data_IF_079524292102
#
_entry.id   IF_079524292102
#
_cell.length_a   1.000
_cell.length_b   1.000
_cell.length_c   1.000
_cell.angle_alpha   90.00
_cell.angle_beta   90.00
_cell.angle_gamma   90.00
#
_symmetry.space_group_name_H-M   'P 1'
#
loop_
_entity.id
_entity.type
_entity.pdbx_description
1 polymer ?
#
# COMPACT_ATOMS: atom_id res chain seq x y z
N UNK A 1 -26.68 48.75 -53.13
CA UNK A 1 -25.80 47.89 -53.26
C UNK A 1 -25.46 47.92 -51.62
N UNK A 2 -26.15 47.13 -51.17
CA UNK A 2 -25.55 47.09 -49.33
C UNK A 2 -26.48 45.80 -48.61
N UNK A 3 -26.53 44.88 -48.83
CA UNK A 3 -27.06 43.70 -47.98
C UNK A 3 -26.83 43.48 -46.58
N UNK A 4 -27.66 44.05 -45.38
CA UNK A 4 -27.15 44.21 -44.27
C UNK A 4 -28.54 42.92 -44.05
N UNK A 5 -27.90 41.43 -43.20
CA UNK A 5 -28.50 40.33 -42.78
C UNK A 5 -28.82 40.25 -41.13
N UNK A 6 -30.53 40.20 -41.18
CA UNK A 6 -30.97 39.76 -39.78
C UNK A 6 -29.87 38.63 -38.89
N UNK A 7 -29.90 39.14 -37.59
CA UNK A 7 -29.24 38.07 -36.94
C UNK A 7 -30.36 36.86 -36.08
N UNK A 8 -29.96 36.08 -36.41
CA UNK A 8 -30.38 34.66 -35.66
C UNK A 8 -29.95 34.60 -34.08
N UNK A 9 -30.75 34.97 -33.41
CA UNK A 9 -30.51 34.32 -31.75
C UNK A 9 -30.49 32.61 -31.95
N UNK A 10 -29.67 32.12 -31.53
CA UNK A 10 -30.18 30.52 -30.94
C UNK A 10 -30.36 30.68 -29.43
N UNK A 11 -31.20 29.90 -28.86
CA UNK A 11 -31.60 29.48 -27.77
C UNK A 11 -30.63 29.33 -27.16
N UNK A 12 -30.56 29.66 -25.87
CA UNK A 12 -29.20 28.51 -25.19
C UNK A 12 -30.38 27.62 -24.31
N UNK A 13 -29.87 26.31 -24.43
CA UNK A 13 -29.96 25.07 -23.37
C UNK A 13 -29.12 24.76 -22.80
N UNK A 14 -29.09 24.93 -21.36
CA UNK A 14 -28.98 25.06 -20.26
C UNK A 14 -28.66 23.36 -20.11
N UNK A 15 -27.92 22.49 -20.27
CA UNK A 15 -27.77 21.20 -19.74
C UNK A 15 -26.96 20.77 -18.96
N UNK A 16 -26.94 20.84 -17.59
CA UNK A 16 -26.52 20.40 -16.74
C UNK A 16 -25.54 19.04 -17.19
N UNK A 17 -24.17 19.04 -16.56
CA UNK A 17 -23.71 18.07 -16.46
C UNK A 17 -24.32 16.24 -16.09
N UNK A 18 -24.40 15.50 -16.89
CA UNK A 18 -24.42 14.15 -16.32
C UNK A 18 -23.77 13.66 -15.28
N UNK A 19 -23.99 13.30 -13.94
CA UNK A 19 -23.01 12.10 -13.01
C UNK A 19 -22.78 10.91 -13.56
N UNK A 20 -21.68 10.85 -14.00
CA UNK A 20 -21.02 9.85 -14.50
C UNK A 20 -21.02 8.99 -13.43
N UNK A 21 -21.90 7.32 -13.27
CA UNK A 21 -22.32 6.79 -12.11
C UNK A 21 -20.75 6.28 -11.52
N UNK A 22 -20.61 6.30 -10.15
CA UNK A 22 -19.34 6.45 -9.34
C UNK A 22 -19.18 5.04 -9.32
N UNK A 23 -17.74 4.63 -9.52
CA UNK A 23 -17.07 3.15 -9.82
C UNK A 23 -16.24 3.36 -8.25
N UNK A 24 -16.97 2.43 -7.23
CA UNK A 24 -15.89 2.48 -5.85
C UNK A 24 -14.82 1.47 -6.42
N UNK A 25 -13.83 1.78 -5.33
CA UNK A 25 -12.40 1.43 -5.49
C UNK A 25 -12.37 0.01 -5.00
N UNK A 26 -10.73 -0.41 -5.31
CA UNK A 26 -10.28 -1.96 -5.15
C UNK A 26 -10.18 -2.13 -3.78
N UNK A 27 -9.95 -1.48 -2.19
CA UNK A 27 -10.36 -1.77 -1.29
C UNK A 27 -12.10 -1.35 -0.75
N UNK A 28 -12.94 -0.84 -1.42
CA UNK A 28 -13.69 -0.62 -1.32
C UNK A 28 -14.94 -2.15 -1.94
N UNK A 29 -14.46 -2.32 -2.78
CA UNK A 29 -15.23 -3.46 -3.34
C UNK A 29 -14.66 -4.81 -2.19
N UNK A 30 -13.57 -4.82 -2.50
CA UNK A 30 -12.50 -6.02 -1.44
C UNK A 30 -13.05 -6.33 -0.53
N UNK A 31 -13.93 -4.92 0.56
CA UNK A 31 -14.31 -4.92 1.96
C UNK A 31 -15.90 -5.43 2.19
N UNK A 32 -16.49 -4.75 0.69
CA UNK A 32 -17.84 -5.29 1.08
C UNK A 32 -17.61 -7.30 0.97
N UNK A 33 -16.75 -7.90 0.32
CA UNK A 33 -17.18 -8.99 0.14
C UNK A 33 -15.98 -9.71 1.53
N UNK A 34 -15.57 -9.20 2.19
CA UNK A 34 -14.75 -9.50 3.21
C UNK A 34 -16.33 -9.21 4.68
N UNK A 35 -16.77 -8.09 4.79
CA UNK A 35 -17.66 -7.77 5.40
C UNK A 35 -18.77 -8.90 5.16
N UNK A 36 -19.42 -9.17 4.02
CA UNK A 36 -20.64 -10.11 4.09
C UNK A 36 -20.00 -11.73 3.93
N UNK A 37 -18.60 -11.73 4.50
CA UNK A 37 -18.00 -13.20 4.92
C UNK A 37 -17.52 -13.51 6.47
N UNK A 38 -17.77 -12.15 6.98
CA UNK A 38 -17.29 -11.88 8.79
C UNK A 38 -17.73 -10.92 9.27
N UNK A 39 -19.50 -10.91 9.52
CA UNK A 39 -20.26 -9.83 9.78
C UNK A 39 -19.31 -9.50 11.33
N UNK A 40 -19.19 -8.43 11.47
CA UNK A 40 -18.74 -7.88 13.23
C UNK A 40 -19.94 -8.34 14.33
N UNK A 41 -19.19 -8.72 15.58
CA UNK A 41 -20.12 -8.86 16.31
C UNK A 41 -20.51 -7.91 17.03
N UNK A 42 -21.42 -7.07 16.91
CA UNK A 42 -22.65 -6.52 17.34
C UNK A 42 -22.41 -5.83 18.53
N UNK A 43 -22.19 -4.86 19.12
CA UNK A 43 -21.98 -4.54 20.39
C UNK A 43 -23.21 -4.77 21.15
N UNK A 44 -23.34 -5.45 21.92
CA UNK A 44 -24.15 -5.65 24.02
C UNK A 44 -25.57 -5.48 23.70
N UNK A 45 -25.91 -6.62 24.10
CA UNK A 45 -26.98 -6.84 24.86
C UNK A 45 -26.33 -7.24 26.77
N UNK A 46 -26.47 -6.59 27.84
CA UNK A 46 -26.20 -7.35 28.69
C UNK A 46 -27.73 -7.91 30.08
N UNK A 47 -27.25 -9.12 30.38
CA UNK A 47 -27.77 -9.36 31.30
C UNK A 47 -27.04 -10.37 31.77
N UNK A 48 -27.04 -10.81 33.50
CA UNK A 48 -26.98 -11.69 34.11
C UNK A 48 -25.92 -12.53 34.73
N UNK A 49 -25.30 -11.75 35.73
CA UNK A 49 -24.38 -12.12 36.83
C UNK A 49 -24.80 -13.57 37.55
N UNK A 50 -23.84 -14.41 37.89
CA UNK A 50 -23.91 -15.27 38.97
C UNK A 50 -22.59 -16.45 38.71
N UNK A 51 -22.21 -16.47 39.97
CA UNK A 51 -20.66 -16.53 40.87
C UNK A 51 -19.72 -16.98 40.57
N UNK A 52 -18.15 -16.71 41.19
CA UNK A 52 -17.07 -17.29 41.49
C UNK A 52 -16.95 -18.49 41.92
N UNK A 53 -16.42 -19.83 41.03
CA UNK A 53 -16.32 -20.61 42.04
C UNK A 53 -14.58 -20.74 42.19
N UNK A 54 -14.24 -21.05 43.56
CA UNK A 54 -13.11 -21.19 44.12
C UNK A 54 -11.82 -22.07 43.41
N UNK A 55 -10.68 -21.99 43.31
CA UNK A 55 -9.63 -22.26 42.58
C UNK A 55 -8.70 -23.12 44.30
N UNK A 56 -8.97 -24.52 44.71
CA UNK A 56 -7.84 -25.17 45.68
C UNK A 56 -6.54 -24.88 45.23
N UNK A 57 -5.72 -25.89 46.28
CA UNK A 57 -4.10 -24.61 46.82
C UNK A 57 -2.91 -25.76 45.87
N UNK A 58 -1.82 -24.68 46.18
CA UNK A 58 -0.71 -25.05 45.22
C UNK A 58 0.01 -26.23 46.28
N UNK A 59 1.22 -26.98 45.28
CA UNK A 59 2.00 -27.86 45.88
C UNK A 59 3.58 -27.53 45.47
N UNK A 60 4.54 -27.20 46.32
CA UNK A 60 5.68 -26.77 45.81
C UNK A 60 6.09 -28.78 46.48
N UNK A 61 7.03 -29.43 45.85
CA UNK A 61 8.62 -29.31 46.07
C UNK A 61 9.37 -29.35 44.93
N UNK A 62 10.49 -29.70 44.45
CA UNK A 62 11.76 -29.12 45.28
C UNK A 62 13.29 -28.61 44.71
N UNK A 63 14.43 -28.34 44.69
CA UNK A 63 15.44 -27.50 44.29
C UNK A 63 16.28 -28.96 44.21
N UNK A 64 16.57 -29.14 42.76
CA UNK A 64 17.96 -29.91 42.25
C UNK A 64 19.05 -28.89 41.89
N UNK A 65 19.96 -29.30 42.47
CA UNK A 65 21.41 -28.58 41.99
C UNK A 65 22.29 -28.38 40.92
N UNK A 66 22.40 -26.99 40.79
CA UNK A 66 22.81 -26.52 39.82
C UNK A 66 24.48 -27.76 39.30
N UNK A 67 24.80 -27.87 37.81
CA UNK A 67 25.55 -28.67 37.31
C UNK A 67 26.84 -27.21 37.26
N UNK A 68 27.94 -27.35 37.17
CA UNK A 68 29.52 -26.21 37.30
C UNK A 68 29.89 -26.30 36.17
N UNK A 69 30.17 -24.99 35.62
CA UNK A 69 30.54 -24.33 35.04
C UNK A 69 31.46 -24.99 33.90
N UNK A 70 31.60 -25.21 33.13
CA UNK A 70 32.88 -25.49 32.08
C UNK A 70 33.36 -24.24 30.87
N UNK A 71 34.54 -23.58 31.09
CA UNK A 71 34.39 -22.42 30.15
C UNK A 71 35.15 -22.70 28.85
N UNK A 72 33.57 -22.68 27.84
CA UNK A 72 34.12 -22.78 26.66
C UNK A 72 35.53 -21.75 25.76
N UNK A 73 36.35 -22.43 25.27
CA UNK A 73 37.80 -21.31 24.39
C UNK A 73 36.92 -20.21 23.49
N UNK A 74 37.46 -18.54 23.67
CA UNK A 74 37.14 -17.58 22.98
C UNK A 74 37.05 -17.62 21.85
N UNK A 75 35.90 -16.94 21.03
CA UNK A 75 35.48 -17.26 19.61
C UNK A 75 37.21 -16.74 18.95
N UNK A 76 37.52 -16.57 17.86
CA UNK A 76 38.24 -15.72 17.16
C UNK A 76 37.54 -14.77 17.02
N UNK A 77 39.02 -13.48 16.70
CA UNK A 77 38.65 -12.17 16.96
C UNK A 77 37.27 -11.70 15.52
N UNK A 78 36.59 -11.31 15.63
CA UNK A 78 35.71 -10.80 15.10
C UNK A 78 36.36 -9.68 14.04
N UNK A 79 36.49 -9.83 12.59
CA UNK A 79 36.57 -8.57 11.58
C UNK A 79 36.28 -7.55 12.40
N UNK A 80 36.50 -6.42 12.82
CA UNK A 80 36.29 -5.28 12.64
C UNK A 80 35.09 -4.85 11.43
N UNK A 81 33.66 -5.07 11.73
CA UNK A 81 32.52 -4.43 11.07
C UNK A 81 33.30 -3.09 10.21
N UNK A 82 33.78 -3.07 8.90
CA UNK A 82 33.24 -1.69 8.30
C UNK A 82 32.12 -1.15 8.79
N UNK A 83 32.04 0.09 9.26
CA UNK A 83 30.97 0.69 9.09
C UNK A 83 30.58 1.74 8.13
N UNK A 84 30.28 0.76 7.10
CA UNK A 84 30.12 1.73 5.93
C UNK A 84 28.40 2.24 6.25
N UNK A 85 29.05 3.67 6.52
CA UNK A 85 27.72 4.82 6.66
C UNK A 85 27.51 4.81 5.10
N UNK A 86 26.75 4.51 4.53
CA UNK A 86 26.09 4.51 3.15
C UNK A 86 25.18 6.12 3.65
N UNK A 87 25.95 7.11 3.29
CA UNK A 87 25.28 8.64 3.17
C UNK A 87 23.52 8.60 2.99
N UNK A 88 22.93 8.00 3.66
CA UNK A 88 21.52 8.32 3.04
C UNK A 88 21.50 9.66 2.83
N UNK A 89 20.62 9.89 1.26
CA UNK A 89 20.17 11.20 1.05
C UNK A 89 19.42 11.88 2.02
N UNK A 90 19.93 12.62 2.78
CA UNK A 90 19.02 12.97 3.98
C UNK A 90 18.27 14.17 3.68
N UNK A 91 17.71 14.34 2.37
CA UNK A 91 16.80 15.09 2.13
C UNK A 91 15.67 14.66 2.83
N UNK A 92 15.36 15.49 4.39
CA UNK A 92 13.98 15.22 4.71
C UNK A 92 12.99 15.76 3.92
N UNK A 93 11.77 14.72 3.87
CA UNK A 93 10.57 15.46 2.82
C UNK A 93 10.23 16.42 2.58
N UNK A 94 9.86 17.58 2.07
CA UNK A 94 9.61 18.99 1.69
C UNK A 94 8.36 19.40 2.58
N UNK A 95 8.65 20.25 3.56
CA UNK A 95 7.96 20.74 4.69
C UNK A 95 7.68 20.10 6.01
N UNK A 96 8.70 18.97 6.09
CA UNK A 96 8.93 18.42 7.86
C UNK A 96 9.83 19.28 8.51
N UNK A 97 9.60 19.66 9.75
CA UNK A 97 10.03 20.82 10.47
C UNK A 97 10.37 20.56 11.72
N UNK A 98 11.41 19.69 12.58
CA UNK A 98 11.79 19.10 13.66
C UNK A 98 10.65 19.04 14.77
N UNK A 99 9.68 18.78 14.67
CA UNK A 99 8.20 18.36 15.28
C UNK A 99 8.01 16.59 14.95
N UNK A 100 8.32 16.58 13.36
CA UNK A 100 7.83 15.20 12.70
C UNK A 100 9.32 14.36 13.17
N UNK A 101 8.82 13.26 13.66
CA UNK A 101 9.74 12.08 14.07
C UNK A 101 9.07 10.89 13.15
N UNK A 102 10.47 10.37 12.52
CA UNK A 102 10.53 8.62 11.95
C UNK A 102 9.99 7.57 13.02
N UNK A 103 8.51 6.75 12.64
CA UNK A 103 7.68 6.23 13.77
C UNK A 103 7.65 5.24 13.02
N UNK A 104 8.37 4.42 11.52
CA UNK A 104 7.66 3.40 10.75
C UNK A 104 9.23 3.61 9.81
N UNK A 105 9.83 2.90 9.60
CA UNK A 105 10.34 2.80 8.15
C UNK A 105 11.41 1.59 7.70
N UNK A 106 11.88 0.98 6.67
CA UNK A 106 12.51 0.19 6.49
C UNK A 106 13.18 1.15 4.93
N UNK A 107 14.88 0.69 5.51
CA UNK A 107 15.61 0.55 3.91
C UNK A 107 15.57 -0.32 3.56
N UNK A 108 15.48 -1.27 3.67
CA UNK A 108 15.69 -2.48 2.79
C UNK A 108 16.84 -3.50 2.47
N UNK A 109 17.78 -2.92 3.63
CA UNK A 109 19.59 -2.97 3.58
C UNK A 109 19.71 -4.72 4.15
N UNK A 110 18.33 -5.24 5.32
CA UNK A 110 18.72 -6.54 5.55
C UNK A 110 19.33 -6.96 4.19
N UNK A 111 19.58 -8.70 4.24
CA UNK A 111 19.41 -9.43 3.70
C UNK A 111 18.02 -10.33 3.15
N UNK A 112 16.78 -10.27 3.90
CA UNK A 112 15.32 -10.35 3.91
C UNK A 112 14.58 -9.43 4.62
N UNK A 113 13.45 -9.68 3.60
CA UNK A 113 12.51 -8.92 4.40
C UNK A 113 11.95 -9.19 6.29
N UNK A 114 11.90 -7.71 6.89
CA UNK A 114 11.76 -8.20 8.13
C UNK A 114 10.22 -8.32 8.32
N UNK A 115 9.65 -9.55 9.04
CA UNK A 115 8.68 -10.43 8.62
C UNK A 115 7.86 -9.45 10.21
N UNK A 116 8.48 -8.81 11.32
CA UNK A 116 7.93 -7.95 12.05
C UNK A 116 6.88 -6.80 11.41
N UNK A 117 7.98 -6.09 10.31
CA UNK A 117 7.25 -5.18 10.26
C UNK A 117 6.42 -5.67 8.49
N UNK A 118 6.59 -6.33 7.78
CA UNK A 118 6.23 -6.48 6.47
C UNK A 118 5.32 -7.84 6.55
N UNK A 119 3.69 -7.78 5.75
CA UNK A 119 3.30 -9.21 5.33
C UNK A 119 3.20 -9.44 3.83
N UNK A 120 3.30 -10.27 2.84
CA UNK A 120 3.83 -10.29 1.83
C UNK A 120 1.99 -11.35 1.10
N UNK A 121 1.18 -10.56 1.63
CA UNK A 121 -0.06 -11.50 1.51
C UNK A 121 -1.25 -10.31 1.44
N UNK A 122 -2.40 -10.64 0.79
CA UNK A 122 -3.34 -9.56 1.31
C UNK A 122 -4.40 -10.63 2.42
N UNK A 123 -5.45 -10.20 3.08
CA UNK A 123 -6.29 -10.54 3.85
C UNK A 123 -6.13 -11.73 4.51
N UNK A 124 -4.96 -11.41 5.28
CA UNK A 124 -4.71 -12.57 6.37
C UNK A 124 -4.76 -14.06 5.94
N UNK A 125 -4.21 -14.25 4.75
CA UNK A 125 -4.19 -15.65 4.63
C UNK A 125 -2.41 -16.08 4.41
N UNK A 126 -1.80 -17.48 4.46
CA UNK A 126 -0.39 -17.44 4.47
C UNK A 126 -0.49 -17.94 2.89
N UNK A 127 -1.26 -17.49 2.18
CA UNK A 127 -1.34 -18.03 0.57
C UNK A 127 -1.45 -16.84 -0.62
N UNK A 128 -1.23 -17.45 -1.86
CA UNK A 128 -1.82 -16.35 -2.80
C UNK A 128 -3.30 -15.53 -2.73
N UNK A 129 -2.64 -14.35 -2.43
CA UNK A 129 -4.00 -13.27 -2.46
C UNK A 129 -3.78 -12.78 -4.04
N UNK A 130 -4.97 -13.75 -4.55
CA UNK A 130 -5.61 -12.90 -5.34
C UNK A 130 -6.29 -11.87 -5.27
N UNK A 131 -6.44 -10.56 -5.25
CA UNK A 131 -8.03 -9.85 -4.97
C UNK A 131 -9.72 -10.79 -5.84
N UNK A 132 -9.72 -11.09 -4.90
CA UNK A 132 -11.33 -12.34 -4.92
C UNK A 132 -12.53 -11.06 -5.63
N UNK A 133 -11.50 -10.08 -6.28
CA UNK A 133 -12.71 -8.64 -6.18
C UNK A 133 -12.95 -8.68 -7.90
N UNK A 134 -13.34 -8.49 -8.54
CA UNK A 134 -14.15 -8.87 -10.48
C UNK A 134 -12.94 -7.67 -10.91
N UNK A 135 -11.78 -6.61 -10.39
CA UNK A 135 -11.56 -5.91 -11.06
C UNK A 135 -9.83 -6.29 -11.99
N UNK A 136 -10.10 -7.62 -12.53
CA UNK A 136 -9.30 -8.21 -13.42
C UNK A 136 -8.15 -8.18 -13.56
N UNK A 137 -7.32 -8.04 -12.29
CA UNK A 137 -6.14 -8.20 -11.86
C UNK A 137 -5.90 -10.38 -12.61
N UNK A 138 -4.64 -10.53 -12.57
CA UNK A 138 -4.55 -11.84 -13.39
C UNK A 138 -3.08 -12.36 -12.67
N UNK A 139 -2.89 -12.15 -11.96
CA UNK A 139 -1.95 -12.31 -10.73
C UNK A 139 -2.14 -12.62 -9.57
N UNK A 140 -1.20 -13.72 -8.81
CA UNK A 140 -1.20 -14.39 -7.75
C UNK A 140 -0.28 -13.50 -6.92
N UNK A 141 -0.59 -12.73 -5.55
CA UNK A 141 0.48 -12.37 -4.64
C UNK A 141 1.53 -13.72 -3.79
N UNK A 142 2.36 -13.78 -4.28
CA UNK A 142 3.18 -15.05 -3.67
C UNK A 142 4.33 -14.13 -2.96
N UNK A 143 4.45 -14.69 -1.75
CA UNK A 143 5.72 -14.86 -0.78
C UNK A 143 7.15 -14.36 -1.66
N UNK A 144 7.56 -15.70 -2.56
CA UNK A 144 8.30 -15.95 -3.16
C UNK A 144 8.68 -14.68 -4.48
N UNK A 145 7.90 -14.20 -4.57
CA UNK A 145 8.08 -12.89 -5.84
C UNK A 145 8.30 -11.51 -4.58
N UNK A 146 8.51 -11.64 -3.62
CA UNK A 146 9.19 -10.43 -2.60
C UNK A 146 10.63 -10.90 -2.22
N UNK A 147 11.46 -9.86 -3.22
CA UNK A 147 13.07 -10.04 -2.45
C UNK A 147 13.58 -9.04 -2.44
N UNK A 148 15.14 -9.11 -1.51
CA UNK A 148 15.42 -8.23 -0.89
C UNK A 148 17.39 -8.16 -1.46
N UNK A 149 17.58 -7.17 -1.88
CA UNK A 149 18.93 -7.32 -2.94
C UNK A 149 19.48 -5.77 -2.90
N UNK A 150 20.70 -5.20 -2.82
CA UNK A 150 21.32 -4.11 -3.09
C UNK A 150 20.72 -2.95 -2.44
N UNK A 151 20.09 -3.41 -1.44
CA UNK A 151 19.75 -1.72 -0.16
C UNK A 151 17.45 -1.79 -0.20
N UNK A 152 17.65 -3.24 -1.32
CA UNK A 152 16.31 -2.63 -1.89
C UNK A 152 15.36 -3.90 -1.81
N UNK A 153 13.71 -3.43 -1.68
CA UNK A 153 12.94 -4.15 -1.97
C UNK A 153 12.03 -4.56 -3.47
N UNK A 154 12.29 -5.77 -3.71
CA UNK A 154 11.61 -6.19 -5.21
C UNK A 154 10.48 -7.02 -5.19
N UNK A 155 9.74 -6.51 -5.83
CA UNK A 155 7.81 -6.75 -5.59
C UNK A 155 8.08 -7.39 -7.32
N UNK A 156 8.47 -8.96 -7.23
CA UNK A 156 8.52 -9.29 -8.96
C UNK A 156 7.32 -9.27 -9.57
N UNK A 157 6.68 -9.65 -10.90
CA UNK A 157 5.88 -10.13 -11.61
C UNK A 157 6.93 -10.86 -12.66
N UNK A 158 5.86 -12.01 -12.82
CA UNK A 158 6.27 -13.15 -13.84
C UNK A 158 5.14 -14.20 -14.13
N UNK A 159 5.72 -14.51 -15.14
CA UNK A 159 5.07 -15.63 -16.09
C UNK A 159 5.01 -17.12 -15.53
N UNK A 160 4.51 -16.90 -14.26
CA UNK A 160 4.88 -18.26 -13.98
C UNK A 160 3.27 -18.49 -13.23
N UNK A 161 2.81 -19.77 -14.09
CA UNK A 161 1.07 -20.53 -13.20
C UNK A 161 1.01 -20.60 -11.92
N UNK A 162 0.38 -20.23 -11.11
CA UNK A 162 0.13 -20.77 -9.96
C UNK A 162 -1.96 -21.13 -9.66
N UNK A 163 -1.44 -22.39 -9.14
CA UNK A 163 -3.17 -23.30 -8.60
C UNK A 163 -3.20 -22.04 -7.01
N UNK A 164 -4.10 -21.81 -7.02
CA UNK A 164 -5.07 -21.65 -5.74
C UNK A 164 -6.28 -21.34 -5.76
N UNK A 165 -6.83 -21.93 -4.54
CA UNK A 165 -8.37 -22.64 -4.60
C UNK A 165 -9.13 -23.04 -5.79
N UNK A 166 -8.73 -24.10 -6.52
CA UNK A 166 -9.13 -24.41 -8.12
C UNK A 166 -9.00 -23.54 -8.85
N UNK A 167 -8.38 -22.12 -8.52
CA UNK A 167 -8.19 -20.97 -10.15
C UNK A 167 -6.80 -21.38 -10.30
N UNK A 168 -6.50 -21.47 -12.03
CA UNK A 168 -4.96 -20.85 -12.48
C UNK A 168 -5.23 -19.48 -12.68
N UNK A 169 -3.90 -18.66 -11.76
CA UNK A 169 -3.63 -17.19 -12.13
C UNK A 169 -2.48 -17.61 -13.32
N UNK A 170 -2.34 -16.93 -14.62
CA UNK A 170 -1.08 -16.85 -15.15
C UNK A 170 0.36 -16.38 -15.00
N UNK A 171 0.16 -15.45 -13.95
CA UNK A 171 1.07 -14.52 -13.50
C UNK A 171 1.12 -14.88 -11.53
N UNK A 172 2.50 -14.77 -11.07
CA UNK A 172 2.75 -14.43 -9.85
C UNK A 172 2.87 -12.57 -10.00
N UNK A 173 3.10 -12.30 -8.46
CA UNK A 173 3.70 -11.02 -8.23
C UNK A 173 3.76 -10.45 -6.35
N UNK A 174 4.78 -9.55 -6.05
CA UNK A 174 5.05 -9.51 -5.32
C UNK A 174 3.99 -8.15 -4.69
N UNK A 175 3.32 -8.22 -3.17
CA UNK A 175 3.23 -7.10 -2.21
C UNK A 175 3.69 -6.88 -1.32
N UNK A 176 3.94 -6.03 -0.51
CA UNK A 176 4.40 -5.71 1.22
C UNK A 176 3.75 -4.88 1.74
N UNK A 177 2.71 -5.16 3.09
CA UNK A 177 1.72 -4.49 3.58
C UNK A 177 2.28 -4.11 5.23
N UNK A 178 1.96 -3.24 5.53
CA UNK A 178 2.44 -3.05 7.30
C UNK A 178 0.99 -3.94 7.92
N UNK A 179 0.13 -4.40 7.55
CA UNK A 179 -0.90 -5.31 7.91
C UNK A 179 -0.85 -6.05 9.49
N UNK A 180 -1.62 -5.94 10.68
CA UNK A 180 -1.34 -6.60 11.49
C UNK A 180 0.16 -5.94 12.36
N UNK A 181 1.08 -5.25 12.16
CA UNK A 181 2.34 -4.88 12.06
C UNK A 181 2.68 -3.78 12.31
N UNK A 182 1.51 -2.27 11.98
CA UNK A 182 1.80 -0.58 11.88
C UNK A 182 0.61 -0.93 11.56
N UNK A 183 -0.39 -0.13 11.95
CA UNK A 183 -1.58 0.60 11.56
C UNK A 183 -1.44 2.34 12.14
N UNK A 184 -1.75 3.39 11.76
CA UNK A 184 -1.44 4.56 11.79
C UNK A 184 -2.40 5.50 11.53
N UNK A 185 -2.92 6.82 11.92
CA UNK A 185 -4.12 7.91 11.41
C UNK A 185 -2.68 8.81 11.45
N UNK A 186 -3.05 9.82 10.55
CA UNK A 186 -2.55 10.92 9.95
C UNK A 186 -0.91 10.50 10.30
N UNK A 187 -0.10 10.99 8.86
CA UNK A 187 1.42 10.88 9.08
C UNK A 187 1.66 11.64 7.72
N UNK A 188 2.95 11.72 7.57
CA UNK A 188 3.49 11.70 6.22
C UNK A 188 4.49 10.93 5.86
N UNK A 189 4.33 10.01 4.84
CA UNK A 189 4.35 8.75 4.41
C UNK A 189 5.44 9.00 2.98
N UNK A 190 6.21 8.58 3.34
CA UNK A 190 7.40 9.16 1.77
C UNK A 190 7.69 7.36 1.22
N UNK A 191 7.80 7.05 0.19
CA UNK A 191 8.05 5.76 -0.53
C UNK A 191 8.45 5.61 -1.71
N UNK A 192 10.30 5.84 -1.88
CA UNK A 192 10.92 5.94 -2.84
C UNK A 192 11.12 4.52 -3.84
N UNK A 193 10.40 4.69 -4.87
CA UNK A 193 10.29 3.83 -5.58
C UNK A 193 10.68 3.66 -7.40
N UNK A 194 11.19 2.57 -7.90
CA UNK A 194 11.53 2.86 -9.34
C UNK A 194 9.84 1.56 -9.85
N UNK A 195 9.46 1.99 -11.23
CA UNK A 195 8.13 1.49 -11.29
C UNK A 195 8.30 1.09 -12.46
N UNK A 196 8.02 -0.05 -13.06
CA UNK A 196 7.79 -1.23 -14.53
C UNK A 196 6.96 -0.59 -15.08
N UNK A 197 7.00 -0.87 -16.48
CA UNK A 197 7.14 0.02 -17.71
C UNK A 197 6.38 -1.21 -18.33
N UNK A 198 5.39 -1.52 -19.24
CA UNK A 198 4.27 -2.47 -20.39
C UNK A 198 3.02 -2.26 -19.74
N UNK A 199 2.36 -2.73 -20.75
CA UNK A 199 0.88 -3.71 -20.64
C UNK A 199 0.55 -3.85 -19.65
N UNK A 200 -0.70 -3.38 -18.81
CA UNK A 200 -1.24 -4.57 -17.82
C UNK A 200 -0.15 -4.51 -16.70
N UNK A 201 0.76 -3.82 -16.34
CA UNK A 201 1.53 -3.80 -14.56
C UNK A 201 0.56 -2.64 -14.43
N UNK A 202 0.59 -2.74 -13.28
CA UNK A 202 -0.27 -1.94 -12.57
C UNK A 202 0.28 -2.16 -11.07
N UNK A 203 1.34 -1.09 -10.23
CA UNK A 203 1.75 -1.33 -9.58
C UNK A 203 0.92 0.06 -8.55
N UNK A 204 0.75 -0.04 -7.57
CA UNK A 204 0.40 1.02 -6.54
C UNK A 204 0.63 0.86 -5.17
N UNK A 205 1.02 2.18 -4.23
CA UNK A 205 1.56 2.20 -3.01
C UNK A 205 0.16 2.99 -2.46
N UNK A 206 -0.80 2.72 -1.61
CA UNK A 206 -1.80 2.97 -0.69
C UNK A 206 -1.97 2.42 0.54
N UNK A 207 -3.14 3.15 1.43
CA UNK A 207 -3.24 3.31 2.73
C UNK A 207 -4.76 2.82 2.25
N UNK A 208 -4.65 1.72 3.44
CA UNK A 208 -6.69 0.57 3.31
C UNK A 208 -6.50 0.23 4.50
N UNK A 209 -7.48 0.18 4.77
CA UNK A 209 -7.84 -0.53 6.89
C UNK A 209 -9.53 -1.25 6.56
N UNK A 210 -10.08 -2.11 6.04
CA UNK A 210 -11.12 -2.14 5.84
C UNK A 210 -12.02 -2.78 7.22
N UNK A 211 -10.99 -3.55 8.54
CA UNK A 211 -11.35 -2.74 9.81
C UNK A 211 -11.79 -2.08 10.44
N UNK A 212 -11.59 -0.89 9.53
CA UNK A 212 -12.23 0.47 10.21
C UNK A 212 -12.51 1.66 9.60
N UNK A 213 -12.49 0.98 8.25
CA UNK A 213 -13.07 2.07 6.96
C UNK A 213 -12.59 1.94 5.52
N UNK A 214 -13.73 1.87 4.72
CA UNK A 214 -13.90 1.93 3.63
C UNK A 214 -13.24 3.21 2.71
N UNK A 215 -12.12 4.15 3.39
CA UNK A 215 -11.75 5.02 3.04
C UNK A 215 -10.50 4.35 2.26
N UNK A 216 -9.95 4.80 1.42
CA UNK A 216 -8.72 4.44 0.74
C UNK A 216 -7.90 5.91 -0.05
N UNK A 217 -6.28 6.05 0.30
CA UNK A 217 -5.97 6.80 -0.24
C UNK A 217 -4.73 6.44 -0.76
N UNK A 218 -4.57 6.58 -2.07
CA UNK A 218 -3.72 5.71 -3.44
C UNK A 218 -2.68 6.83 -3.44
N UNK A 219 -1.43 6.82 -2.83
CA UNK A 219 -0.55 7.92 -2.71
C UNK A 219 0.14 7.83 -4.50
N UNK A 220 0.32 6.75 -4.73
CA UNK A 220 0.76 6.57 -6.20
C UNK A 220 -0.01 5.16 -6.94
N UNK A 221 -0.92 5.36 -8.05
CA UNK A 221 -1.47 4.43 -8.73
C UNK A 221 -0.34 4.49 -10.20
N UNK A 222 0.03 3.48 -11.01
CA UNK A 222 0.56 4.24 -12.22
C UNK A 222 0.42 2.76 -13.40
N UNK A 223 -0.09 3.03 -14.31
CA UNK A 223 -0.81 1.68 -15.65
C UNK A 223 0.56 2.04 -16.35
N UNK A 224 1.64 0.81 -16.45
CA UNK A 224 2.31 0.37 -17.14
C UNK A 224 2.52 0.76 -18.40
N UNK A 225 1.47 0.98 -19.11
CA UNK A 225 0.94 0.89 -20.15
C UNK A 225 1.53 3.24 -20.88
N UNK A 226 0.93 3.68 -19.80
CA UNK A 226 0.86 5.02 -19.71
C UNK A 226 2.31 5.69 -18.80
N UNK A 227 3.10 5.56 -19.44
CA UNK A 227 4.48 5.77 -18.64
C UNK A 227 4.54 7.49 -18.17
N UNK A 228 3.62 8.30 -18.65
CA UNK A 228 3.39 9.72 -18.64
C UNK A 228 2.67 10.10 -17.33
N UNK A 229 1.93 8.83 -16.86
CA UNK A 229 0.65 9.92 -15.91
C UNK A 229 1.06 9.10 -14.74
N UNK A 230 0.93 9.63 -13.28
CA UNK A 230 0.77 9.10 -12.21
C UNK A 230 -0.98 9.64 -11.68
N UNK A 231 -1.38 8.70 -10.95
CA UNK A 231 -3.02 8.74 -10.17
C UNK A 231 -2.31 8.90 -9.03
N UNK A 232 -3.24 9.64 -8.46
CA UNK A 232 -2.99 10.14 -6.27
C UNK A 232 -5.11 10.33 -6.35
N UNK A 233 -5.04 9.27 -5.44
CA UNK A 233 -7.04 8.66 -5.53
C UNK A 233 -6.91 8.98 -3.80
N UNK A 234 -8.23 9.81 -3.51
CA UNK A 234 -8.65 9.44 -2.30
C UNK A 234 -10.17 8.95 -2.85
N UNK A 235 -10.28 7.14 -2.61
CA UNK A 235 -11.88 6.78 -2.71
C UNK A 235 -12.24 7.09 -1.33
N UNK A 236 -13.59 7.22 -1.02
CA UNK A 236 -14.28 8.06 0.12
C UNK A 236 -15.52 6.54 0.16
N UNK A 237 -15.41 6.17 1.50
CA UNK A 237 -16.71 4.95 2.02
C UNK A 237 -17.73 5.08 1.53
N UNK A 238 -18.18 6.42 0.85
CA UNK A 238 -19.91 6.55 0.24
C UNK A 238 -19.63 6.21 -1.23
N UNK A 239 -18.18 5.57 -2.00
CA UNK A 239 -18.22 5.50 -3.24
C UNK A 239 -17.93 6.97 -4.12
N UNK A 240 -17.20 7.89 -3.76
CA UNK A 240 -16.82 8.70 -4.09
C UNK A 240 -14.98 8.93 -4.13
N UNK A 241 -14.69 9.40 -5.50
CA UNK A 241 -13.47 9.50 -5.49
C UNK A 241 -13.08 10.99 -5.60
N UNK A 242 -12.03 11.60 -5.24
CA UNK A 242 -11.19 12.66 -5.89
C UNK A 242 -9.60 12.34 -6.59
N UNK A 243 -9.52 12.28 -8.15
CA UNK A 243 -8.12 11.54 -8.08
C UNK A 243 -7.63 12.95 -9.03
N UNK A 244 -6.17 12.59 -8.31
CA UNK A 244 -4.84 14.02 -8.94
C UNK A 244 -4.11 13.03 -10.22
N UNK A 245 -3.98 13.88 -11.28
CA UNK A 245 -3.31 13.34 -12.22
C UNK A 245 -2.36 13.95 -12.36
N UNK A 246 -0.66 13.61 -12.72
CA UNK A 246 0.49 14.40 -12.69
C UNK A 246 1.23 13.60 -13.86
N UNK A 247 1.91 14.65 -14.82
CA UNK A 247 2.78 13.94 -15.99
C UNK A 247 3.98 14.26 -16.00
N UNK A 248 4.67 13.69 -16.72
CA UNK A 248 6.22 13.50 -16.52
C UNK A 248 6.58 12.95 -18.17
N UNK A 249 7.84 13.09 -18.41
CA UNK A 249 8.30 12.38 -19.81
C UNK A 249 8.15 11.12 -19.75
N UNK A 250 8.85 9.91 -18.56
CA UNK A 250 8.76 8.68 -18.32
C UNK A 250 8.59 8.78 -16.76
N UNK A 251 7.51 8.16 -16.14
CA UNK A 251 7.91 7.80 -14.46
C UNK A 251 8.59 6.52 -14.41
N UNK A 252 8.90 5.50 -15.55
CA UNK A 252 9.26 4.40 -14.79
C UNK A 252 10.88 4.38 -15.22
N UNK A 253 11.36 5.76 -15.81
CA UNK A 253 12.80 5.73 -16.14
C UNK A 253 13.74 5.71 -14.79
N UNK A 254 13.71 6.85 -14.02
CA UNK A 254 14.10 6.51 -12.61
C UNK A 254 13.48 5.86 -11.63
N UNK A 255 13.96 6.25 -10.11
CA UNK A 255 13.37 6.56 -8.82
C UNK A 255 12.64 7.72 -8.43
N UNK A 256 11.65 7.72 -7.69
CA UNK A 256 11.17 8.66 -7.10
C UNK A 256 10.33 8.92 -6.30
N UNK A 257 10.09 10.03 -5.37
CA UNK A 257 9.61 9.53 -4.39
C UNK A 257 7.91 9.78 -4.10
N UNK A 258 7.29 9.03 -3.83
CA UNK A 258 5.80 8.78 -3.77
C UNK A 258 5.26 9.26 -2.30
N UNK A 259 4.30 10.47 -2.26
CA UNK A 259 4.40 10.73 -0.60
C UNK A 259 3.10 11.61 -0.67
N UNK A 260 2.32 11.51 0.63
CA UNK A 260 1.45 11.67 1.08
C UNK A 260 1.56 12.74 2.55
N UNK A 261 1.46 13.69 2.71
CA UNK A 261 0.88 14.64 4.01
C UNK A 261 -0.55 14.47 4.34
N UNK A 262 -0.64 13.33 5.21
CA UNK A 262 -2.00 13.20 5.98
C UNK A 262 -2.59 13.74 7.57
N UNK A 263 -3.19 14.82 7.81
CA UNK A 263 -3.43 15.30 8.77
C UNK A 263 -5.00 16.11 8.71
N UNK A 264 -5.22 15.74 10.41
CA UNK A 264 -6.29 16.43 10.54
C UNK A 264 -7.74 17.25 9.38
N UNK A 265 -8.16 16.68 8.43
CA UNK A 265 -8.45 17.22 8.09
C UNK A 265 -8.18 17.97 6.34
N UNK A 266 -7.42 17.40 6.20
CA UNK A 266 -5.84 17.82 5.01
C UNK A 266 -5.40 16.45 4.51
N UNK A 267 -5.81 16.47 3.40
CA UNK A 267 -4.52 15.31 2.54
C UNK A 267 -4.00 16.21 1.40
N UNK A 268 -2.11 15.62 1.33
CA UNK A 268 -1.86 16.77 0.65
C UNK A 268 -0.62 15.51 -0.20
N UNK A 269 -0.69 15.43 -1.30
CA UNK A 269 -0.16 14.54 -2.18
C UNK A 269 1.31 15.49 -2.72
N UNK A 270 2.49 14.32 -2.73
CA UNK A 270 3.59 14.94 -3.46
C UNK A 270 4.23 13.81 -4.22
N UNK A 271 5.00 14.23 -5.39
CA UNK A 271 5.67 13.66 -6.36
C UNK A 271 6.82 14.10 -6.19
N UNK A 272 8.16 13.88 -5.41
CA UNK A 272 9.40 14.23 -5.68
C UNK A 272 9.88 15.57 -4.94
N UNK A 273 8.51 15.32 -3.59
CA UNK A 273 8.77 16.51 -2.92
C UNK A 273 7.95 17.96 -3.68
N UNK A 274 7.49 17.92 -4.79
CA UNK A 274 6.04 19.13 -5.31
C UNK A 274 5.34 18.40 -4.93
N UNK A 275 4.12 19.36 -4.53
CA UNK A 275 2.71 19.23 -4.14
C UNK A 275 2.24 19.17 -5.88
N UNK A 276 1.45 17.81 -5.71
CA UNK A 276 1.03 17.16 -6.82
C UNK A 276 -0.67 17.55 -6.50
N UNK A 277 -1.29 17.34 -5.44
CA UNK A 277 -2.70 16.98 -5.04
C UNK A 277 -2.77 17.63 -3.69
N UNK A 278 -3.97 18.58 -3.34
CA UNK A 278 -4.58 18.67 -1.90
C UNK A 278 -6.05 18.88 -2.03
N UNK A 279 -6.59 18.73 -0.33
CA UNK A 279 -8.02 18.73 -0.58
C UNK A 279 -7.97 18.18 0.89
N UNK A 280 -9.23 18.85 1.34
CA UNK A 280 -9.61 19.35 2.31
C UNK A 280 -10.96 18.93 3.01
N UNK A 281 -11.74 18.02 2.14
CA UNK A 281 -13.21 17.85 2.06
C UNK A 281 -13.03 16.14 2.46
N UNK A 282 -13.43 15.46 3.48
CA UNK A 282 -13.70 14.06 3.21
C UNK A 282 -12.58 13.24 3.49
N UNK A 283 -11.53 13.92 4.02
CA UNK A 283 -10.23 13.51 4.73
C UNK A 283 -10.78 12.18 5.71
N UNK A 284 -10.15 10.95 5.78
CA UNK A 284 -10.07 10.12 6.25
C UNK A 284 -9.75 10.10 7.58
N UNK A 285 -10.19 9.88 9.11
CA UNK A 285 -9.71 10.05 10.78
C UNK A 285 -9.55 8.32 11.03
N UNK A 286 -9.66 7.26 10.94
CA UNK A 286 -9.52 6.14 10.73
C UNK A 286 -7.86 5.52 10.93
N UNK A 287 -7.96 4.12 11.24
CA UNK A 287 -6.39 3.42 11.38
C UNK A 287 -6.61 2.55 9.73
N UNK A 288 -5.20 3.32 9.45
CA UNK A 288 -5.09 2.90 8.39
C UNK A 288 -3.39 1.89 7.93
N UNK A 289 -3.05 1.13 7.49
CA UNK A 289 -1.76 0.54 7.02
C UNK A 289 -1.62 0.94 5.69
N UNK A 290 -0.29 0.99 5.51
CA UNK A 290 0.46 0.74 4.50
C UNK A 290 0.56 -0.93 3.51
N UNK A 291 0.32 -0.52 2.45
CA UNK A 291 0.69 -1.79 1.27
C UNK A 291 1.16 -1.04 -0.28
N UNK A 292 2.39 -1.41 -0.69
CA UNK A 292 2.91 -1.14 -1.77
C UNK A 292 2.80 -2.95 -2.34
N UNK A 293 2.19 -3.11 -3.87
CA UNK A 293 2.01 -4.30 -4.90
C UNK A 293 2.17 -3.71 -6.33
N UNK A 294 2.83 -4.80 -6.69
CA UNK A 294 2.64 -4.96 -8.41
C UNK A 294 1.59 -5.65 -8.86
N UNK A 295 0.16 -5.37 -9.11
CA UNK A 295 -0.50 -5.86 -10.49
C UNK A 295 -0.38 -6.34 -11.39
N UNK A 296 -1.12 -7.37 -12.04
CA UNK A 296 -0.70 -7.72 -13.50
C UNK A 296 -2.23 -8.35 -13.93
N UNK A 297 -2.76 -7.08 -15.19
CA UNK A 297 -3.64 -7.40 -15.48
C UNK A 297 -4.63 -5.90 -14.77
N UNK A 298 -6.03 -5.93 -14.71
CA UNK A 298 -6.75 -4.70 -14.69
C UNK A 298 -7.79 -4.96 -15.46
N UNK A 299 -9.15 -4.27 -15.12
CA UNK A 299 -10.24 -3.89 -16.60
C UNK A 299 -9.36 -3.12 -17.68
N UNK A 300 -10.20 -3.81 -18.91
CA UNK A 300 -9.85 -2.33 -19.93
C UNK A 300 -10.00 -1.03 -19.57
N UNK A 301 -10.35 -0.67 -18.85
CA UNK A 301 -9.95 0.91 -18.82
C UNK A 301 -9.19 1.39 -17.75
N UNK A 302 -8.36 0.04 -17.24
CA UNK A 302 -7.66 0.29 -16.23
C UNK A 302 -6.11 -0.59 -16.25
N UNK A 303 -5.51 -0.51 -16.62
CA UNK A 303 -4.11 -1.57 -16.24
C UNK A 303 -4.46 -2.33 -18.09
N UNK A 304 -5.21 -2.75 -17.95
CA UNK A 304 -5.62 -4.66 -19.07
C UNK A 304 -5.21 -5.29 -19.10
N UNK A 305 -5.04 -6.20 -19.95
CA UNK A 305 -4.36 -7.39 -19.68
C UNK A 305 -3.00 -7.34 -20.72
N UNK A 306 -1.60 -7.98 -19.88
CA UNK A 306 -0.79 -7.99 -20.43
C UNK A 306 -0.69 -8.49 -22.02
N UNK A 307 0.23 -8.18 -22.81
CA UNK A 307 -0.06 -8.10 -24.35
C UNK A 307 1.38 -9.24 -24.79
N UNK A 308 1.16 -9.28 -26.20
CA UNK A 308 3.37 -9.67 -26.49
C UNK A 308 4.36 -8.93 -26.13
N UNK A 309 3.84 -7.56 -26.17
CA UNK A 309 4.99 -7.00 -25.83
C UNK A 309 5.57 -6.50 -24.19
N UNK A 310 4.80 -6.99 -23.80
CA UNK A 310 4.98 -6.73 -22.42
C UNK A 310 6.01 -7.46 -21.69
N UNK A 311 7.50 -7.30 -21.48
CA UNK A 311 8.41 -8.34 -20.98
C UNK A 311 8.47 -8.44 -19.48
N UNK A 312 8.67 -9.89 -18.57
CA UNK A 312 8.06 -10.29 -17.77
C UNK A 312 10.06 -10.95 -17.43
N UNK A 313 10.26 -11.11 -16.56
CA UNK A 313 9.67 -10.46 -14.96
C UNK A 313 10.14 -9.49 -15.30
N UNK A 314 8.95 -8.50 -14.23
CA UNK A 314 9.19 -7.12 -14.26
C UNK A 314 9.41 -6.92 -12.58
N UNK A 315 9.76 -5.32 -11.93
CA UNK A 315 9.16 -5.30 -11.04
C UNK A 315 9.03 -3.80 -10.10
N UNK A 316 8.01 -3.36 -9.16
CA UNK A 316 8.43 -2.16 -8.51
C UNK A 316 9.58 -2.24 -7.60
N UNK A 317 10.30 -1.43 -7.58
CA UNK A 317 11.86 -1.74 -6.85
C UNK A 317 11.87 -0.55 -5.58
N UNK A 318 11.62 -1.03 -4.50
CA UNK A 318 11.62 0.25 -3.45
C UNK A 318 12.88 0.08 -2.69
N UNK A 319 13.14 1.35 -2.90
CA UNK A 319 14.40 2.18 -2.10
C UNK A 319 14.31 2.22 -0.50
N UNK A 320 13.48 3.01 0.30
CA UNK A 320 12.86 3.04 1.20
C UNK A 320 11.61 3.30 1.49
N UNK A 321 10.81 2.83 2.37
CA UNK A 321 9.75 3.52 3.08
C UNK A 321 10.13 4.19 4.60
N UNK A 322 9.32 5.56 4.55
CA UNK A 322 9.10 6.06 5.93
C UNK A 322 8.22 6.67 6.07
N UNK A 323 7.49 6.92 7.54
CA UNK A 323 6.56 7.28 8.26
C UNK A 323 6.73 8.19 8.92
N UNK A 324 6.45 9.46 9.07
CA UNK A 324 6.76 10.29 10.16
C UNK A 324 5.20 10.37 10.89
N UNK A 325 5.45 11.19 12.00
CA UNK A 325 4.18 11.19 13.02
C UNK A 325 4.79 12.84 13.45
N UNK A 326 3.88 13.82 13.81
CA UNK A 326 4.21 14.86 14.88
C UNK A 326 4.26 14.43 16.14
N UNK A 327 5.67 14.51 16.73
CA UNK A 327 5.70 14.86 17.94
C UNK A 327 4.54 14.84 18.89
N UNK A 328 4.04 14.05 20.18
CA UNK A 328 3.43 14.57 20.78
C UNK A 328 3.35 16.21 21.58
#
# INVERSE_FOLDING_TARGET
MGVALAGCQAPRTSTSPESSPSVSSIGQQAAKAYLAAHPSPGASAAAGGQPAQSAPPTAEPAQQAAPTQAQAPAPPAANPLRLLLAPAPATRPPGLDDSWRLVFGDEFDAPVLDTAKWVTNVWQGAQCGANSGNHGSQNCYSPSAVTQSDGKAHLTASRAPYNFKGRTFPYTSGIINSDQRYFFTYGYVDVRAKLPKGKGFWPAIWLYNPAYTLDEIDIMEFIGEDQTTIFQTLHTRHGSENQFKTRHSDWSADYHNFAVRWEPGSLTFYIDGVQTGHLTSLVPSEKMYLMVNLDVGGSSSWGGAPNSATQFPSSVDIDYVHIYQQAP
#
